data_IF_184781626430
#
_entry.id   IF_184781626430
#
_cell.length_a   1.000
_cell.length_b   1.000
_cell.length_c   1.000
_cell.angle_alpha   90.00
_cell.angle_beta   90.00
_cell.angle_gamma   90.00
#
_symmetry.space_group_name_H-M   'P 1'
#
loop_
_entity.id
_entity.type
_entity.pdbx_description
1 polymer ?
#
# COMPACT_ATOMS: atom_id res chain seq x y z
N UNK A 1 -66.23 -13.55 -47.83
CA UNK A 1 -66.73 -13.26 -46.63
C UNK A 1 -66.53 -13.99 -45.77
N UNK A 2 -65.38 -13.53 -44.54
CA UNK A 2 -65.40 -13.97 -43.25
C UNK A 2 -66.61 -13.98 -42.33
N UNK A 3 -66.59 -14.83 -41.00
CA UNK A 3 -65.76 -15.81 -40.25
C UNK A 3 -66.62 -16.44 -39.60
N UNK A 4 -65.90 -17.84 -38.83
CA UNK A 4 -66.30 -17.99 -36.97
C UNK A 4 -64.97 -19.16 -36.85
N UNK A 5 -64.07 -18.78 -36.25
CA UNK A 5 -63.81 -18.58 -34.97
C UNK A 5 -64.16 -19.87 -33.93
N UNK A 6 -62.70 -20.17 -33.19
CA UNK A 6 -62.53 -20.65 -31.83
C UNK A 6 -62.12 -22.57 -31.84
N UNK A 7 -61.38 -23.03 -31.09
CA UNK A 7 -60.40 -22.80 -29.80
C UNK A 7 -59.63 -23.35 -29.59
N UNK A 8 -58.61 -22.85 -28.84
CA UNK A 8 -57.91 -23.26 -27.48
C UNK A 8 -56.48 -24.40 -27.87
N UNK A 9 -55.53 -24.19 -28.14
CA UNK A 9 -54.72 -24.44 -27.41
C UNK A 9 -53.53 -23.48 -26.80
N UNK A 10 -53.93 -22.91 -25.29
CA UNK A 10 -52.54 -22.67 -24.38
C UNK A 10 -51.98 -23.86 -24.52
N UNK A 11 -50.02 -23.57 -24.45
CA UNK A 11 -49.56 -24.32 -23.68
C UNK A 11 -48.11 -23.23 -23.44
N UNK A 12 -47.76 -22.95 -22.26
CA UNK A 12 -46.23 -23.00 -21.95
C UNK A 12 -45.38 -22.09 -22.36
N UNK A 13 -45.73 -20.86 -21.85
CA UNK A 13 -44.31 -20.15 -21.74
C UNK A 13 -43.35 -20.42 -20.97
N UNK A 14 -42.74 -21.20 -20.65
CA UNK A 14 -41.60 -21.48 -20.16
C UNK A 14 -40.52 -20.32 -19.45
N UNK A 15 -40.82 -19.94 -18.24
CA UNK A 15 -40.03 -18.90 -17.61
C UNK A 15 -38.51 -19.87 -17.29
N UNK A 16 -37.50 -19.68 -17.76
CA UNK A 16 -36.57 -20.67 -17.07
C UNK A 16 -35.16 -19.50 -17.10
N UNK A 17 -35.65 -18.19 -16.16
CA UNK A 17 -35.06 -17.47 -15.23
C UNK A 17 -34.38 -17.79 -14.30
N UNK A 18 -32.80 -18.50 -14.46
CA UNK A 18 -32.27 -19.05 -13.19
C UNK A 18 -30.76 -19.63 -13.95
N UNK A 19 -29.76 -18.53 -14.75
CA UNK A 19 -28.75 -18.79 -14.65
C UNK A 19 -28.06 -18.07 -14.80
N UNK A 20 -27.86 -17.09 -14.11
CA UNK A 20 -27.13 -16.10 -13.52
C UNK A 20 -26.89 -16.99 -11.83
N UNK A 21 -26.00 -17.58 -12.43
CA UNK A 21 -25.08 -18.10 -11.16
C UNK A 21 -24.19 -17.07 -10.92
N UNK A 22 -24.38 -16.63 -9.58
CA UNK A 22 -23.84 -15.37 -9.03
C UNK A 22 -22.52 -16.30 -9.08
N UNK A 23 -21.59 -16.38 -9.72
CA UNK A 23 -19.88 -16.39 -9.17
C UNK A 23 -19.56 -15.39 -8.25
N UNK A 24 -20.30 -15.93 -6.99
CA UNK A 24 -19.47 -15.63 -5.89
C UNK A 24 -18.49 -16.79 -6.15
N UNK A 25 -17.65 -15.63 -6.61
CA UNK A 25 -16.38 -15.80 -6.15
C UNK A 25 -16.02 -15.84 -4.40
N UNK A 26 -15.56 -17.04 -4.30
CA UNK A 26 -15.15 -17.24 -3.05
C UNK A 26 -14.10 -16.13 -2.85
N UNK A 27 -14.46 -15.13 -2.54
CA UNK A 27 -13.13 -14.52 -1.92
C UNK A 27 -12.84 -15.18 -0.41
N UNK A 28 -11.50 -15.97 -1.20
CA UNK A 28 -10.65 -16.36 -0.04
C UNK A 28 -9.90 -15.26 0.55
N UNK A 29 -10.94 -15.36 1.79
CA UNK A 29 -9.99 -15.10 2.89
C UNK A 29 -9.25 -15.71 2.76
N UNK A 30 -7.66 -15.47 2.56
CA UNK A 30 -6.33 -15.67 2.81
C UNK A 30 -6.45 -15.49 3.76
N UNK A 31 -6.22 -15.85 4.84
CA UNK A 31 -5.84 -15.33 5.85
C UNK A 31 -4.14 -14.46 5.32
N UNK A 32 -4.72 -12.93 5.76
CA UNK A 32 -3.48 -12.54 5.44
C UNK A 32 -1.88 -12.40 6.15
N UNK A 33 -1.10 -13.71 6.11
CA UNK A 33 -0.21 -14.22 6.68
C UNK A 33 0.58 -12.83 6.96
N UNK A 34 0.90 -12.94 7.95
CA UNK A 34 1.64 -11.80 8.42
C UNK A 34 3.16 -11.64 7.93
N UNK A 35 3.80 -11.36 6.81
CA UNK A 35 5.10 -11.66 6.87
C UNK A 35 5.82 -10.25 6.97
N UNK A 36 6.86 -10.87 7.74
CA UNK A 36 7.49 -9.65 8.58
C UNK A 36 8.10 -8.94 7.33
N UNK A 37 8.51 -7.39 7.81
CA UNK A 37 9.16 -6.93 6.55
C UNK A 37 10.45 -7.35 6.71
N UNK A 38 11.19 -7.29 5.65
CA UNK A 38 12.55 -7.94 5.14
C UNK A 38 13.43 -6.84 6.12
N UNK A 39 14.59 -6.95 6.53
CA UNK A 39 16.05 -6.89 7.23
C UNK A 39 17.04 -6.75 6.41
N UNK A 40 17.80 -5.60 5.50
CA UNK A 40 16.91 -4.08 5.78
C UNK A 40 15.43 -3.78 5.31
N UNK A 41 14.89 -3.07 5.87
CA UNK A 41 13.73 -2.72 5.25
C UNK A 41 13.72 -1.95 3.63
N UNK A 42 13.07 -2.95 3.22
CA UNK A 42 12.63 -2.37 1.45
C UNK A 42 11.15 -2.59 0.94
N UNK A 43 10.74 -1.89 0.20
CA UNK A 43 10.02 -1.73 0.03
C UNK A 43 9.50 -2.69 -1.06
N UNK A 44 8.41 -3.78 -1.71
CA UNK A 44 7.62 -3.95 -3.29
C UNK A 44 7.90 -2.78 -3.87
N UNK A 45 7.57 -3.39 -5.40
CA UNK A 45 7.49 -2.26 -6.39
C UNK A 45 6.48 -1.26 -6.35
N UNK A 46 4.92 -1.85 -5.37
CA UNK A 46 3.78 -1.32 -5.76
C UNK A 46 3.95 0.01 -4.75
N UNK A 47 4.82 -0.64 -3.31
CA UNK A 47 5.04 0.40 -2.39
C UNK A 47 5.66 1.43 -2.85
N UNK A 48 6.65 0.84 -3.20
CA UNK A 48 8.06 2.23 -3.70
C UNK A 48 7.15 3.56 -4.15
N UNK A 49 6.58 2.59 -5.32
CA UNK A 49 5.88 3.94 -6.30
C UNK A 49 4.79 4.77 -5.58
N UNK A 50 4.17 3.78 -4.28
CA UNK A 50 3.47 5.00 -3.48
C UNK A 50 3.71 5.60 -2.56
N UNK A 51 5.29 5.27 -1.84
CA UNK A 51 5.99 6.10 -1.17
C UNK A 51 6.57 7.31 -2.61
N UNK A 52 7.13 7.25 -3.04
CA UNK A 52 7.73 8.13 -3.93
C UNK A 52 6.50 9.12 -4.58
N UNK A 53 5.54 8.82 -4.49
CA UNK A 53 4.33 9.39 -4.66
C UNK A 53 4.34 10.53 -3.09
N UNK A 54 3.74 9.93 -2.58
CA UNK A 54 3.60 10.34 -1.02
C UNK A 54 4.47 11.51 -0.62
N UNK A 55 5.80 10.69 -0.88
CA UNK A 55 6.90 11.65 -0.22
C UNK A 55 7.12 12.76 -1.21
N UNK A 56 7.03 13.03 -2.56
CA UNK A 56 6.88 14.01 -3.52
C UNK A 56 5.95 15.28 -3.04
N UNK A 57 4.52 14.40 -2.97
CA UNK A 57 3.61 15.30 -2.66
C UNK A 57 3.19 16.03 -1.43
N UNK A 58 3.64 15.25 -0.40
CA UNK A 58 3.85 15.82 0.94
C UNK A 58 5.34 17.32 0.87
N UNK A 59 6.39 17.21 -0.16
CA UNK A 59 7.32 18.26 -0.18
C UNK A 59 8.26 18.39 0.96
N UNK A 60 8.04 17.57 2.23
CA UNK A 60 8.30 17.83 3.44
C UNK A 60 8.72 16.26 3.98
N UNK A 61 10.01 16.44 3.91
CA UNK A 61 10.87 14.98 4.99
C UNK A 61 11.24 15.67 6.15
N UNK A 62 10.85 15.14 7.31
CA UNK A 62 11.66 15.03 8.19
C UNK A 62 12.97 13.99 8.97
N UNK A 63 14.11 14.26 9.20
CA UNK A 63 14.78 13.64 9.62
C UNK A 63 14.68 14.01 10.92
N UNK A 64 14.45 12.61 12.10
CA UNK A 64 14.42 12.71 13.35
C UNK A 64 15.59 11.74 14.08
N UNK A 65 16.45 11.75 14.25
CA UNK A 65 17.32 10.31 15.21
C UNK A 65 16.55 10.47 16.03
N UNK A 66 17.25 9.14 16.70
CA UNK A 66 17.22 8.93 18.41
C UNK A 66 18.20 9.80 19.07
N UNK A 67 17.25 10.93 19.91
CA UNK A 67 18.20 11.64 21.02
C UNK A 67 18.82 12.35 20.31
N UNK A 68 18.61 13.29 19.17
CA UNK A 68 19.57 14.45 18.05
C UNK A 68 18.70 15.40 18.04
N UNK A 69 18.99 16.18 16.92
CA UNK A 69 18.10 17.58 16.28
C UNK A 69 17.29 16.56 14.96
N UNK A 70 16.08 17.16 14.96
CA UNK A 70 15.07 17.10 13.92
C UNK A 70 15.86 17.74 12.58
N UNK A 71 15.69 17.05 11.80
CA UNK A 71 16.23 17.76 10.23
C UNK A 71 15.00 17.98 9.34
N UNK A 72 14.61 19.06 8.99
CA UNK A 72 13.89 19.79 7.95
C UNK A 72 13.99 19.66 6.79
N UNK A 73 13.84 18.72 5.84
CA UNK A 73 14.02 18.42 4.34
C UNK A 73 13.14 18.33 3.60
N UNK A 74 13.18 20.15 3.17
CA UNK A 74 12.10 20.30 1.86
C UNK A 74 12.33 19.87 0.32
N UNK A 75 12.14 18.78 -0.15
CA UNK A 75 11.92 18.25 -1.37
C UNK A 75 11.67 19.91 -2.26
N UNK A 76 13.15 20.40 -2.80
CA UNK A 76 12.62 21.19 -3.80
C UNK A 76 12.81 20.71 -5.23
N UNK A 77 13.19 19.52 -5.68
CA UNK A 77 13.21 19.11 -6.41
C UNK A 77 12.91 17.53 -6.66
N UNK A 78 11.49 17.31 -6.93
CA UNK A 78 10.93 15.81 -6.86
C UNK A 78 11.90 14.74 -7.69
N UNK A 79 12.44 15.17 -8.36
CA UNK A 79 13.23 14.01 -8.76
C UNK A 79 14.56 13.28 -7.67
N UNK A 80 14.90 14.29 -7.30
CA UNK A 80 15.94 13.82 -6.30
C UNK A 80 15.41 12.94 -5.26
N UNK A 81 14.17 12.43 -5.32
CA UNK A 81 13.63 11.15 -4.90
C UNK A 81 13.90 9.99 -5.71
N UNK A 82 14.44 8.89 -5.57
CA UNK A 82 14.13 7.89 -6.47
C UNK A 82 14.40 6.38 -5.62
N UNK A 83 13.41 5.51 -6.21
CA UNK A 83 13.60 3.99 -6.06
C UNK A 83 14.54 3.52 -6.38
N UNK A 84 15.35 2.66 -5.72
CA UNK A 84 16.52 1.80 -6.60
C UNK A 84 16.51 0.53 -6.40
N UNK A 85 16.61 -0.11 -7.03
CA UNK A 85 16.21 -1.99 -7.39
C UNK A 85 17.85 -2.56 -6.06
N UNK A 86 17.11 -3.11 -5.06
CA UNK A 86 17.43 -4.01 -3.59
C UNK A 86 18.00 -5.11 -3.86
N UNK A 87 17.20 -6.16 -4.77
CA UNK A 87 17.48 -7.28 -4.50
C UNK A 87 15.92 -7.71 -4.75
N UNK A 88 16.21 -9.43 -4.83
CA UNK A 88 14.93 -10.24 -4.76
C UNK A 88 14.53 -10.90 -3.13
N UNK A 89 13.61 -10.54 -3.03
CA UNK A 89 13.63 -11.22 -1.50
C UNK A 89 13.46 -12.95 -1.83
N UNK A 90 14.24 -13.85 -1.25
CA UNK A 90 13.90 -15.21 -1.54
C UNK A 90 12.73 -15.97 -1.13
N UNK A 91 12.28 -15.53 0.12
CA UNK A 91 11.06 -16.29 0.88
C UNK A 91 9.67 -15.15 0.55
N UNK A 92 9.35 -14.34 -0.75
CA UNK A 92 8.35 -13.29 -0.76
C UNK A 92 7.00 -14.36 -0.70
N UNK A 93 5.57 -13.19 -0.07
CA UNK A 93 4.29 -14.06 -0.06
C UNK A 93 3.66 -14.19 -1.39
N UNK A 94 4.17 -13.05 -2.24
CA UNK A 94 3.66 -13.80 -3.51
C UNK A 94 4.91 -13.26 -4.45
N UNK A 95 4.87 -13.46 -5.62
CA UNK A 95 5.99 -13.17 -6.60
C UNK A 95 5.91 -12.15 -7.30
N UNK A 96 4.69 -11.28 -6.63
CA UNK A 96 4.85 -9.99 -7.62
C UNK A 96 5.56 -9.09 -6.15
N UNK A 97 5.85 -9.27 -5.17
CA UNK A 97 6.62 -8.56 -4.19
C UNK A 97 8.31 -9.11 -3.91
N UNK A 98 8.40 -10.27 -4.63
CA UNK A 98 9.55 -10.59 -4.70
C UNK A 98 10.57 -9.68 -4.37
N UNK A 99 10.33 -8.26 -5.93
CA UNK A 99 11.37 -7.09 -6.27
C UNK A 99 11.29 -6.39 -4.70
N UNK A 100 12.47 -5.90 -4.35
CA UNK A 100 12.74 -5.27 -3.43
C UNK A 100 13.42 -4.07 -3.49
N UNK A 101 12.78 -2.78 -3.29
CA UNK A 101 13.43 -1.47 -3.30
C UNK A 101 13.99 -0.40 -2.47
N UNK A 102 15.10 0.11 -2.30
CA UNK A 102 15.23 1.15 -1.06
C UNK A 102 15.32 2.52 -1.88
N UNK A 103 14.46 3.48 -1.30
CA UNK A 103 14.59 5.22 -1.51
C UNK A 103 16.15 5.70 -0.89
N UNK A 104 16.30 6.71 -2.03
CA UNK A 104 17.32 7.58 -2.07
C UNK A 104 16.98 9.22 -2.44
N UNK A 105 17.55 9.87 -1.28
CA UNK A 105 17.44 11.30 -1.30
C UNK A 105 18.66 11.59 -1.90
N UNK A 106 18.87 12.26 -3.05
CA UNK A 106 20.46 12.75 -3.45
C UNK A 106 21.32 11.75 -3.05
N UNK A 107 21.34 10.69 -3.44
CA UNK A 107 22.41 9.48 -3.69
C UNK A 107 22.06 9.17 -2.26
N UNK A 108 21.63 9.39 -1.06
CA UNK A 108 21.92 8.66 0.08
C UNK A 108 20.67 7.93 0.31
N UNK A 109 20.98 6.70 0.66
CA UNK A 109 19.63 6.04 1.22
C UNK A 109 18.82 6.50 2.12
N UNK A 110 17.30 6.27 1.98
CA UNK A 110 16.26 7.24 3.13
C UNK A 110 16.11 6.11 4.22
N UNK A 111 17.05 6.61 5.51
CA UNK A 111 16.63 5.90 6.67
C UNK A 111 15.33 6.29 7.03
N UNK A 112 15.00 5.13 6.77
CA UNK A 112 13.41 4.62 7.09
C UNK A 112 13.00 5.05 8.71
N UNK A 113 13.87 3.86 9.15
CA UNK A 113 13.29 3.98 10.82
C UNK A 113 13.15 5.54 11.77
N UNK A 114 14.28 6.48 10.97
CA UNK A 114 14.10 8.23 11.46
C UNK A 114 13.78 9.36 10.61
N UNK A 115 12.77 8.59 9.68
CA UNK A 115 12.17 9.64 8.53
C UNK A 115 10.90 9.69 8.04
N UNK A 116 10.10 10.78 8.36
CA UNK A 116 8.20 11.21 8.98
C UNK A 116 8.11 11.79 7.90
N UNK A 117 6.91 11.81 7.53
CA UNK A 117 6.37 12.72 6.49
C UNK A 117 4.71 13.23 6.84
N UNK A 118 4.50 14.31 6.51
CA UNK A 118 3.18 15.01 6.63
C UNK A 118 1.71 13.87 6.27
N UNK A 119 1.36 12.90 6.85
CA UNK A 119 0.02 12.16 6.85
C UNK A 119 -1.21 12.65 7.22
N UNK A 120 -1.98 12.83 6.83
CA UNK A 120 -3.41 13.48 7.02
C UNK A 120 -3.69 13.80 8.42
N UNK A 121 -2.29 15.61 8.52
CA UNK A 121 -2.65 16.18 10.05
C UNK A 121 -1.31 15.83 10.63
N UNK A 122 -0.92 14.44 10.81
CA UNK A 122 0.14 14.00 11.86
C UNK A 122 1.42 13.58 11.28
N UNK A 123 2.90 13.40 11.52
CA UNK A 123 3.71 13.39 11.86
C UNK A 123 3.97 12.26 11.66
N UNK A 124 3.98 11.50 10.67
CA UNK A 124 3.93 9.53 10.46
C UNK A 124 5.24 9.28 9.90
N UNK A 125 6.04 8.27 10.80
CA UNK A 125 6.87 7.37 10.24
C UNK A 125 6.46 6.85 8.67
N UNK A 126 7.86 6.94 7.99
CA UNK A 126 7.77 6.40 6.71
C UNK A 126 7.42 4.76 6.97
N UNK A 127 8.49 4.34 7.09
CA UNK A 127 8.36 2.43 7.70
C UNK A 127 7.21 2.07 8.16
N UNK A 128 7.02 2.75 9.03
CA UNK A 128 5.52 2.35 9.95
C UNK A 128 4.02 2.71 8.81
N UNK A 129 4.46 3.40 7.90
CA UNK A 129 3.16 3.80 7.00
C UNK A 129 2.98 2.34 5.98
N UNK A 130 4.80 2.03 5.57
CA UNK A 130 4.28 0.81 4.42
C UNK A 130 4.84 -0.61 4.78
N UNK A 131 5.11 -0.97 6.59
CA UNK A 131 5.47 -2.13 6.90
C UNK A 131 3.40 -2.72 6.91
N UNK A 132 3.58 -3.80 6.01
CA UNK A 132 2.42 -4.65 5.10
C UNK A 132 1.15 -4.01 6.62
N UNK A 133 -0.22 -3.46 5.66
CA UNK A 133 -0.98 -2.50 6.51
C UNK A 133 -1.44 -4.44 7.87
N UNK A 134 -1.35 -4.15 8.76
CA UNK A 134 -1.82 -5.26 10.15
C UNK A 134 -0.62 -5.55 10.73
N UNK A 135 0.87 -5.57 10.73
CA UNK A 135 1.83 -6.06 11.45
C UNK A 135 1.89 -5.34 12.42
N UNK A 136 3.00 -6.53 13.29
CA UNK A 136 3.64 -5.56 14.68
C UNK A 136 4.18 -4.36 14.15
N UNK A 137 4.64 -3.73 14.49
CA UNK A 137 5.94 -2.58 14.21
C UNK A 137 6.64 -3.18 15.15
N UNK A 138 8.32 -3.07 14.21
CA UNK A 138 9.55 -3.35 14.73
C UNK A 138 9.61 -2.59 16.04
N UNK A 139 10.47 -3.35 16.72
CA UNK A 139 10.59 -2.62 18.20
C UNK A 139 11.81 -1.59 18.44
N UNK A 140 11.13 -0.25 18.86
CA UNK A 140 12.10 0.88 19.26
C UNK A 140 11.15 1.66 17.73
N UNK A 141 10.65 1.33 16.94
CA UNK A 141 9.80 2.39 15.69
C UNK A 141 9.07 3.29 15.97
N UNK A 142 9.47 4.59 15.85
CA UNK A 142 8.42 5.81 16.51
C UNK A 142 7.20 5.55 15.26
N UNK A 143 6.35 5.34 15.04
CA UNK A 143 5.33 5.36 14.78
C UNK A 143 4.75 7.27 14.09
N UNK A 144 5.10 8.24 15.17
CA UNK A 144 4.89 9.53 15.39
C UNK A 144 5.65 10.05 15.98
N UNK A 145 5.75 11.35 15.31
CA UNK A 145 6.97 12.50 16.33
C UNK A 145 5.86 13.08 17.09
N UNK A 146 6.04 13.32 18.39
CA UNK A 146 5.75 14.19 19.63
C UNK A 146 5.59 15.23 19.00
N UNK A 147 4.73 16.46 19.03
CA UNK A 147 4.64 17.74 19.18
C UNK A 147 5.23 18.75 20.19
N UNK A 148 6.11 17.71 20.79
CA UNK A 148 6.28 18.27 22.41
C UNK A 148 7.87 18.92 22.44
N UNK A 149 7.84 20.02 23.53
CA UNK A 149 8.87 21.20 23.74
C UNK A 149 10.07 20.62 24.31
N UNK A 150 10.12 19.28 24.54
CA UNK A 150 11.56 18.56 25.17
C UNK A 150 12.11 18.11 23.92
N UNK A 151 12.11 18.75 22.84
CA UNK A 151 13.16 17.98 21.58
C UNK A 151 14.30 19.09 21.97
#
# INVERSE_FOLDING_TARGET
MRPVIFLRSALALSLALCLIAPLATLHASGRIAIHPAPDPFTLNSRDAVQAVWMIRRSRLLILAPPGGDREIIYLENPLDLEARYAGTDPDPPAREHARRYQLYLKDAPLDWQNSFIRYRGEMVNLQGLFTYRNQELPPGLRLRLSDGPDS
#
